data_IF_973989973193
#
_entry.id   IF_973989973193
#
_cell.length_a   1.000
_cell.length_b   1.000
_cell.length_c   1.000
_cell.angle_alpha   90.00
_cell.angle_beta   90.00
_cell.angle_gamma   90.00
#
_symmetry.space_group_name_H-M   'P 1'
#
loop_
_entity.id
_entity.type
_entity.pdbx_description
1 polymer ?
#
# COMPACT_ATOMS: atom_id res chain seq x y z
N UNK A 1 17.11 4.62 -21.86
CA UNK A 1 16.88 3.53 -22.05
C UNK A 1 15.64 3.02 -21.18
N UNK A 2 14.84 1.90 -21.44
CA UNK A 2 14.10 1.68 -20.85
C UNK A 2 14.49 0.64 -20.22
N UNK A 3 14.24 0.29 -18.37
CA UNK A 3 15.00 -0.65 -17.94
C UNK A 3 14.36 -1.80 -18.13
N UNK A 4 14.47 -3.48 -17.99
CA UNK A 4 13.61 -4.41 -18.08
C UNK A 4 12.59 -4.03 -16.53
N UNK A 5 11.72 -5.07 -17.15
CA UNK A 5 10.44 -5.27 -15.97
C UNK A 5 10.91 -6.62 -15.28
N UNK A 6 11.21 -6.23 -13.96
CA UNK A 6 11.58 -7.44 -12.97
C UNK A 6 10.51 -7.95 -12.11
N UNK A 7 10.20 -8.89 -12.05
CA UNK A 7 8.78 -9.60 -11.16
C UNK A 7 9.76 -9.45 -10.05
N UNK A 8 10.52 -10.34 -9.54
CA UNK A 8 11.08 -10.84 -8.38
C UNK A 8 11.21 -9.11 -7.21
N UNK A 9 11.39 -8.31 -8.00
CA UNK A 9 11.62 -6.66 -7.67
C UNK A 9 10.12 -6.70 -7.20
N UNK A 10 9.34 -6.01 -7.93
CA UNK A 10 7.95 -5.69 -8.01
C UNK A 10 7.35 -6.17 -6.75
N UNK A 11 7.43 -7.87 -6.60
CA UNK A 11 7.09 -8.31 -5.59
C UNK A 11 8.01 -8.22 -3.64
N UNK A 12 9.10 -8.29 -4.20
CA UNK A 12 9.83 -7.69 -3.02
C UNK A 12 9.48 -6.38 -2.43
N UNK A 13 9.37 -5.30 -3.43
CA UNK A 13 8.97 -4.12 -3.20
C UNK A 13 7.70 -3.91 -2.79
N UNK A 14 6.80 -4.53 -3.42
CA UNK A 14 5.53 -4.52 -2.84
C UNK A 14 4.98 -4.86 -1.13
N UNK A 15 5.85 -6.04 -1.05
CA UNK A 15 5.92 -6.87 0.43
C UNK A 15 6.02 -5.55 1.50
N UNK A 16 7.70 -4.98 0.95
CA UNK A 16 8.00 -3.78 1.79
C UNK A 16 6.81 -2.73 2.05
N UNK A 17 6.39 -2.26 1.08
CA UNK A 17 5.68 -0.74 0.65
C UNK A 17 3.87 -1.27 1.95
N UNK A 18 3.57 -2.55 1.70
CA UNK A 18 2.33 -2.56 2.29
C UNK A 18 2.99 -2.98 3.34
N UNK A 19 3.65 -3.37 4.25
CA UNK A 19 4.32 -3.20 5.42
C UNK A 19 4.45 -1.97 6.61
N UNK A 20 5.13 -1.43 5.30
CA UNK A 20 5.92 0.29 5.62
C UNK A 20 4.09 0.92 5.79
N UNK A 21 3.44 0.64 4.77
CA UNK A 21 1.74 1.46 5.07
C UNK A 21 1.14 1.11 6.18
N UNK A 22 1.24 0.07 6.33
CA UNK A 22 0.11 -0.87 7.21
C UNK A 22 0.51 -0.12 8.73
N UNK A 23 2.04 -0.27 9.41
CA UNK A 23 2.82 0.43 10.36
C UNK A 23 2.62 1.57 10.41
N UNK A 24 2.44 2.60 9.30
CA UNK A 24 2.46 4.00 9.81
C UNK A 24 0.97 4.65 9.80
N UNK A 25 0.08 3.90 8.75
CA UNK A 25 -1.44 3.99 9.20
C UNK A 25 -2.08 3.94 10.71
N UNK A 26 -1.37 2.69 11.10
CA UNK A 26 -1.69 2.28 12.62
C UNK A 26 -1.25 2.74 13.55
N UNK A 27 0.16 3.06 13.09
CA UNK A 27 0.73 4.82 14.16
C UNK A 27 -0.08 5.81 13.70
N UNK A 28 0.06 6.02 12.88
CA UNK A 28 -0.84 7.87 12.81
C UNK A 28 -1.80 7.46 12.95
N UNK A 29 -2.63 7.01 12.76
CA UNK A 29 -4.49 6.80 13.50
C UNK A 29 -4.49 6.98 14.92
N UNK A 30 -3.44 5.99 15.80
CA UNK A 30 -3.38 6.11 17.15
C UNK A 30 -2.92 7.56 17.75
N UNK A 31 -1.87 7.88 16.87
CA UNK A 31 -1.17 8.85 17.28
C UNK A 31 -1.93 10.20 17.16
N UNK A 32 -2.71 10.26 15.62
CA UNK A 32 -3.09 11.31 15.39
C UNK A 32 -4.23 11.69 15.72
N UNK A 33 -4.86 10.53 15.58
CA UNK A 33 -6.67 10.49 15.36
C UNK A 33 -7.16 10.17 16.50
N UNK A 34 -6.34 9.70 17.44
CA UNK A 34 -6.55 9.32 18.64
C UNK A 34 -7.52 8.32 18.75
N UNK A 35 -7.57 7.75 17.45
CA UNK A 35 -8.55 6.08 17.28
C UNK A 35 -7.78 4.80 17.74
N UNK A 36 -8.18 3.84 17.39
CA UNK A 36 -7.89 2.63 17.92
C UNK A 36 -6.88 2.03 16.57
N UNK A 37 -5.69 1.93 16.51
CA UNK A 37 -5.12 1.51 15.56
C UNK A 37 -5.05 -0.07 14.57
N UNK A 38 -6.17 -0.86 15.32
CA UNK A 38 -6.54 -1.96 14.80
C UNK A 38 -7.60 -1.44 13.94
N UNK A 39 -8.28 -0.12 13.69
CA UNK A 39 -8.95 0.33 12.78
C UNK A 39 -9.17 -0.05 11.40
N UNK A 40 -8.17 0.07 10.91
CA UNK A 40 -7.64 -0.43 9.11
C UNK A 40 -7.63 -1.62 8.67
N UNK A 41 -6.93 -2.74 9.94
CA UNK A 41 -7.11 -3.78 9.41
C UNK A 41 -8.20 -4.55 9.68
N UNK A 42 -9.17 -3.68 10.55
CA UNK A 42 -11.02 -4.32 10.47
C UNK A 42 -11.95 -3.87 9.36
N UNK A 43 -11.51 -3.05 8.50
CA UNK A 43 -12.05 -2.54 7.69
C UNK A 43 -11.35 -3.48 6.24
N UNK A 44 -10.06 -3.46 6.21
CA UNK A 44 -9.62 -4.89 5.42
C UNK A 44 -10.40 -6.30 5.33
N UNK A 45 -9.96 -6.52 6.72
CA UNK A 45 -10.78 -8.04 7.12
C UNK A 45 -12.12 -7.82 6.53
N UNK A 46 -12.91 -6.80 7.02
CA UNK A 46 -14.38 -7.09 6.80
C UNK A 46 -14.99 -7.37 5.37
N UNK A 47 -14.19 -7.62 4.07
CA UNK A 47 -14.28 -7.63 2.67
C UNK A 47 -14.57 -9.17 2.64
N UNK A 48 -13.64 -9.88 3.65
CA UNK A 48 -13.89 -11.35 3.17
C UNK A 48 -14.92 -11.68 4.95
N UNK A 49 -14.73 -11.31 5.79
CA UNK A 49 -15.39 -11.92 7.14
C UNK A 49 -16.82 -10.90 7.34
N UNK A 50 -17.11 -10.29 6.27
CA UNK A 50 -18.45 -9.14 6.35
C UNK A 50 -18.45 -7.85 7.34
N UNK A 51 -19.34 -7.28 7.78
CA UNK A 51 -18.79 -5.62 8.14
C UNK A 51 -19.26 -6.27 9.95
N UNK A 52 -19.29 -7.65 10.61
CA UNK A 52 -19.37 -7.56 11.92
C UNK A 52 -18.10 -7.52 12.78
N UNK A 53 -17.19 -7.10 11.96
CA UNK A 53 -15.78 -7.16 12.86
C UNK A 53 -16.10 -5.40 12.61
N UNK A 54 -15.98 -4.44 12.32
CA UNK A 54 -15.96 -3.12 11.98
C UNK A 54 -16.22 -2.77 13.40
N UNK A 55 -17.60 -3.01 14.56
CA UNK A 55 -17.95 -2.13 15.37
C UNK A 55 -16.96 -1.78 16.32
N UNK A 56 -16.76 -0.59 17.03
CA UNK A 56 -16.04 -0.45 18.06
C UNK A 56 -16.41 -1.23 19.60
N UNK A 57 -15.30 -1.53 20.37
CA UNK A 57 -14.10 -1.06 20.16
C UNK A 57 -13.28 -1.42 19.32
N UNK A 58 -12.59 -0.97 17.96
CA UNK A 58 -11.54 -2.22 17.29
C UNK A 58 -10.64 -2.83 18.46
N UNK A 59 -10.34 -3.99 18.65
CA UNK A 59 -9.19 -4.60 19.46
C UNK A 59 -8.57 -5.54 18.49
N UNK A 60 -7.25 -5.89 18.88
CA UNK A 60 -6.59 -6.87 18.80
C UNK A 60 -7.16 -8.23 18.61
N UNK A 61 -6.97 -8.84 17.20
CA UNK A 61 -7.56 -10.03 16.72
C UNK A 61 -6.51 -10.62 15.90
N UNK A 62 -5.96 -11.93 16.25
CA UNK A 62 -5.11 -12.30 15.27
C UNK A 62 -5.52 -12.99 14.11
N UNK A 63 -6.65 -13.10 13.82
CA UNK A 63 -7.67 -14.27 12.86
C UNK A 63 -8.00 -12.80 12.18
N UNK A 64 -8.36 -11.78 12.43
CA UNK A 64 -8.64 -10.21 12.01
C UNK A 64 -7.49 -10.05 11.33
N UNK A 65 -6.33 -9.92 11.54
CA UNK A 65 -5.54 -9.25 11.54
C UNK A 65 -4.46 -10.19 10.44
N UNK A 66 -4.56 -11.61 10.18
CA UNK A 66 -4.19 -12.11 9.28
C UNK A 66 -5.19 -12.19 8.05
N UNK A 67 -6.51 -11.99 8.05
CA UNK A 67 -7.09 -11.75 7.21
C UNK A 67 -7.05 -10.84 6.18
N UNK A 68 -6.71 -9.73 7.20
CA UNK A 68 -6.43 -8.22 7.05
C UNK A 68 -5.66 -8.19 5.83
N UNK A 69 -4.17 -8.67 6.57
CA UNK A 69 -2.91 -9.28 5.65
C UNK A 69 -2.95 -9.78 4.45
N UNK A 70 -3.87 -10.46 4.66
CA UNK A 70 -3.86 -11.40 2.95
C UNK A 70 -4.57 -10.58 1.72
N UNK A 71 -6.08 -9.84 2.60
CA UNK A 71 -6.63 -8.63 1.24
C UNK A 71 -5.04 -7.85 1.43
N UNK A 72 -4.71 -7.13 1.60
CA UNK A 72 -3.71 -6.41 1.84
C UNK A 72 -2.41 -6.54 0.70
N UNK A 73 -1.89 -7.47 1.27
CA UNK A 73 -0.76 -7.98 0.23
C UNK A 73 -1.36 -8.59 -1.32
N UNK A 74 -2.42 -9.07 -1.00
CA UNK A 74 -3.15 -9.69 -2.31
C UNK A 74 -2.88 -8.24 -3.02
N UNK A 75 -3.51 -6.79 -2.77
CA UNK A 75 -4.15 -6.00 -3.71
C UNK A 75 -2.65 -5.48 -3.88
N UNK A 76 -1.83 -5.31 -2.70
CA UNK A 76 -0.05 -4.79 -3.03
C UNK A 76 0.51 -5.88 -3.94
N UNK A 77 0.08 -6.65 -4.11
CA UNK A 77 1.36 -7.61 -5.17
C UNK A 77 0.65 -6.76 -6.74
N UNK A 78 -0.79 -6.88 -6.91
CA UNK A 78 -1.21 -6.31 -7.97
C UNK A 78 -0.63 -4.76 -8.30
N UNK A 79 -0.53 -4.11 -7.17
CA UNK A 79 -0.46 -2.54 -7.33
C UNK A 79 1.48 -2.32 -7.59
N UNK A 80 1.71 -3.63 -6.83
CA UNK A 80 3.68 -3.47 -7.56
C UNK A 80 4.10 -4.16 -8.62
N UNK A 81 3.26 -4.93 -9.49
CA UNK A 81 3.41 -5.27 -10.63
C UNK A 81 3.05 -4.31 -11.43
N UNK A 82 2.08 -3.72 -11.18
CA UNK A 82 1.98 -2.11 -12.06
C UNK A 82 2.33 -1.36 -11.76
N UNK A 83 3.37 -0.98 -11.01
CA UNK A 83 4.31 0.24 -10.64
C UNK A 83 5.27 -0.29 -11.24
N UNK A 84 6.14 -1.62 -11.28
CA UNK A 84 7.22 -2.33 -11.60
C UNK A 84 6.91 -1.60 -13.40
N UNK A 85 6.15 -1.73 -13.89
CA UNK A 85 5.25 -1.84 -15.32
C UNK A 85 5.67 0.06 -16.02
N UNK A 86 5.14 0.52 -15.25
CA UNK A 86 5.19 1.96 -15.09
C UNK A 86 7.12 2.09 -15.11
N UNK A 87 7.63 1.76 -13.91
CA UNK A 87 8.69 2.49 -14.14
C UNK A 87 9.82 1.64 -15.45
N UNK A 88 9.48 0.11 -15.45
CA UNK A 88 10.48 -0.13 -17.02
C UNK A 88 10.36 0.22 -18.04
N UNK A 89 8.87 0.61 -18.36
CA UNK A 89 7.83 1.42 -19.68
C UNK A 89 8.73 3.22 -20.19
N UNK A 90 9.01 3.55 -18.66
CA UNK A 90 9.35 5.22 -18.56
C UNK A 90 10.63 5.31 -18.24
N UNK A 91 11.37 4.05 -18.32
CA UNK A 91 12.79 4.36 -17.80
C UNK A 91 13.42 5.51 -17.01
N UNK A 92 12.72 5.78 -15.89
CA UNK A 92 12.51 6.57 -14.93
C UNK A 92 13.78 6.81 -14.20
N UNK A 93 14.63 7.31 -13.60
CA UNK A 93 15.96 7.53 -12.85
C UNK A 93 14.90 7.54 -11.18
N UNK A 94 15.95 6.96 -10.65
CA UNK A 94 15.46 6.38 -9.33
C UNK A 94 15.05 7.34 -7.73
N UNK A 95 15.46 8.95 -8.40
CA UNK A 95 14.32 10.09 -7.44
C UNK A 95 13.16 10.29 -8.25
N UNK A 96 12.94 10.68 -9.15
CA UNK A 96 11.89 10.74 -10.43
C UNK A 96 10.88 9.79 -10.36
N UNK A 97 11.30 8.23 -10.12
CA UNK A 97 10.62 7.23 -9.78
C UNK A 97 9.50 7.43 -8.67
N UNK A 98 10.77 8.14 -7.35
CA UNK A 98 10.44 7.82 -6.19
C UNK A 98 9.04 8.90 -5.91
N UNK A 99 9.50 9.93 -6.62
CA UNK A 99 8.09 11.20 -6.69
C UNK A 99 7.07 10.83 -7.56
N UNK A 100 7.09 9.88 -8.56
CA UNK A 100 6.05 9.38 -9.39
C UNK A 100 5.16 8.54 -8.70
N UNK A 101 5.77 7.79 -7.65
CA UNK A 101 5.39 6.15 -6.84
C UNK A 101 4.17 7.14 -5.84
N UNK A 102 4.66 8.20 -5.13
CA UNK A 102 4.28 9.06 -4.20
C UNK A 102 2.84 9.20 -4.97
N UNK A 103 3.03 9.83 -6.19
CA UNK A 103 1.41 10.52 -7.06
C UNK A 103 0.95 9.22 -7.14
N UNK A 104 1.29 7.64 -7.76
CA UNK A 104 0.62 6.58 -7.55
C UNK A 104 0.09 5.90 -6.30
N UNK A 105 0.52 6.22 -4.98
CA UNK A 105 0.02 6.26 -4.17
C UNK A 105 -0.77 6.69 -3.53
N UNK A 106 -1.12 8.27 -4.05
CA UNK A 106 -2.35 9.11 -4.16
C UNK A 106 -3.68 9.03 -4.57
N UNK A 107 -3.10 8.25 -5.80
CA UNK A 107 -4.20 7.43 -6.83
C UNK A 107 -4.95 6.42 -5.99
N UNK A 108 -3.87 5.50 -5.68
CA UNK A 108 -4.49 4.20 -4.92
C UNK A 108 -5.63 4.52 -3.65
N UNK A 109 -4.96 5.92 -2.97
CA UNK A 109 -6.39 6.24 -2.22
C UNK A 109 -7.48 6.76 -2.26
N UNK A 110 -7.74 7.36 -3.98
CA UNK A 110 -8.56 8.05 -4.51
C UNK A 110 -9.54 6.59 -4.57
N UNK A 111 -8.95 5.95 -5.64
CA UNK A 111 -9.17 4.27 -5.82
C UNK A 111 -10.01 3.58 -4.62
N UNK A 112 -8.95 3.41 -3.93
CA UNK A 112 -9.56 2.59 -2.48
C UNK A 112 -10.90 3.28 -1.73
N UNK A 113 -10.73 4.58 -1.67
CA UNK A 113 -11.68 5.32 -0.57
C UNK A 113 -12.76 6.24 -1.16
N UNK A 114 -12.64 6.19 -2.92
CA UNK A 114 -14.09 6.88 -3.29
C UNK A 114 -14.57 5.97 -4.55
N UNK A 115 -13.32 4.99 -5.01
CA UNK A 115 -14.21 3.54 -5.59
C UNK A 115 -14.46 2.79 -5.26
N UNK A 116 -13.68 2.17 -4.07
CA UNK A 116 -14.20 0.71 -3.41
C UNK A 116 -15.32 0.90 -2.87
N UNK A 117 -15.52 2.28 -2.41
CA UNK A 117 -16.60 2.61 -1.42
C UNK A 117 -17.93 2.07 -2.38
N UNK A 118 -18.37 1.88 -3.18
CA UNK A 118 -19.66 0.96 -3.97
C UNK A 118 -19.65 -0.32 -4.22
N UNK A 119 -18.18 -0.86 -3.60
CA UNK A 119 -18.76 -2.65 -3.18
C UNK A 119 -18.48 -2.66 -1.68
N UNK A 120 -17.35 -2.00 -0.58
CA UNK A 120 -17.14 -1.78 0.39
C UNK A 120 -17.58 -0.15 1.03
N UNK A 121 -19.34 0.22 1.32
CA UNK A 121 -19.33 1.38 1.69
C UNK A 121 -18.20 2.16 3.32
N UNK A 122 -17.75 0.81 3.78
CA UNK A 122 -16.86 1.18 5.07
C UNK A 122 -16.02 2.34 5.06
N UNK A 123 -15.66 1.55 4.08
CA UNK A 123 -14.03 2.74 3.55
C UNK A 123 -14.62 4.23 3.64
N UNK A 124 -15.46 4.97 3.09
CA UNK A 124 -15.84 6.05 3.67
C UNK A 124 -15.14 6.69 5.17
N UNK A 125 -14.77 5.63 5.98
CA UNK A 125 -14.97 5.98 7.13
C UNK A 125 -13.06 6.60 7.67
N UNK A 126 -12.47 5.80 6.40
CA UNK A 126 -10.92 6.04 6.23
C UNK A 126 -10.30 7.08 5.20
N UNK A 127 -11.65 8.08 4.75
CA UNK A 127 -11.65 9.29 3.87
C UNK A 127 -10.82 10.28 5.16
N UNK A 128 -9.60 10.92 4.86
CA UNK A 128 -9.16 11.73 5.20
C UNK A 128 -7.63 12.07 4.69
N UNK A 129 -7.22 13.05 5.79
CA UNK A 129 -5.42 13.25 5.24
C UNK A 129 -4.44 12.46 6.05
N UNK A 130 -5.14 11.74 7.17
CA UNK A 130 -4.12 10.18 7.45
C UNK A 130 -3.91 9.34 6.72
N UNK A 131 -4.96 8.73 6.00
CA UNK A 131 -4.93 7.67 5.07
C UNK A 131 -4.59 8.12 3.50
N UNK A 132 -4.50 9.15 3.51
CA UNK A 132 -3.80 10.20 2.24
C UNK A 132 -2.33 10.05 2.73
N UNK A 133 -1.49 10.43 3.66
CA UNK A 133 -0.26 10.32 3.81
C UNK A 133 -0.17 8.80 3.62
N UNK A 134 -0.65 8.15 4.41
CA UNK A 134 -0.35 6.50 4.37
C UNK A 134 -0.01 6.12 2.89
N UNK A 135 -0.91 6.69 2.17
CA UNK A 135 -0.57 6.38 0.83
C UNK A 135 0.65 6.41 -0.05
N UNK A 136 0.40 8.17 0.51
CA UNK A 136 2.31 8.64 -0.25
C UNK A 136 3.28 7.78 0.46
N UNK A 137 3.37 7.59 1.68
CA UNK A 137 4.44 7.06 2.31
C UNK A 137 4.48 5.39 1.71
N UNK A 138 3.00 4.79 1.40
CA UNK A 138 3.07 3.36 0.59
C UNK A 138 4.24 3.48 -0.98
N UNK A 139 3.62 4.71 -1.60
CA UNK A 139 3.53 4.91 -2.47
C UNK A 139 5.53 5.31 -2.84
N UNK A 140 6.23 6.25 -1.92
CA UNK A 140 7.39 6.12 -1.90
C UNK A 140 8.05 5.23 -1.22
N UNK A 141 7.74 4.03 -0.80
CA UNK A 141 8.60 2.90 -0.09
C UNK A 141 8.41 1.90 -1.20
N UNK A 142 7.29 1.57 -1.86
CA UNK A 142 6.88 1.41 -3.14
C UNK A 142 8.39 1.79 -4.30
N UNK A 143 8.38 2.98 -4.73
CA UNK A 143 9.24 3.54 -5.73
C UNK A 143 10.55 3.40 -5.35
N UNK A 144 10.79 3.37 -4.20
CA UNK A 144 12.44 3.51 -3.80
C UNK A 144 12.97 1.93 -3.82
N UNK A 145 12.62 1.13 -2.97
CA UNK A 145 12.30 -0.52 -3.11
C UNK A 145 12.42 -1.01 -4.58
N UNK A 146 11.66 -0.69 -5.43
CA UNK A 146 11.58 -1.21 -6.58
C UNK A 146 12.66 -0.64 -7.31
N UNK A 147 13.09 0.45 -7.08
CA UNK A 147 14.02 1.12 -8.02
C UNK A 147 15.87 0.68 -7.00
N UNK A 148 15.45 0.31 -6.27
CA UNK A 148 17.04 0.14 -5.43
C UNK A 148 17.00 -1.21 -5.78
N UNK A 149 16.43 -2.19 -6.11
CA UNK A 149 16.63 -3.35 -6.59
C UNK A 149 17.06 -3.41 -8.11
N UNK A 150 16.53 -2.64 -8.87
CA UNK A 150 16.49 -2.82 -10.58
C UNK A 150 18.21 -2.18 -10.36
N UNK A 151 19.04 -1.24 -9.07
CA UNK A 151 19.74 -0.65 -9.49
C UNK A 151 21.13 -1.74 -9.27
N UNK A 152 20.43 -2.55 -7.87
CA UNK A 152 21.66 -3.72 -7.84
C UNK A 152 21.43 -4.63 -9.11
N UNK A 153 20.65 -4.96 -9.51
CA UNK A 153 20.92 -5.41 -10.62
C UNK A 153 20.93 -5.26 -11.91
N UNK A 154 21.21 -4.32 -12.43
CA UNK A 154 21.83 -3.39 -13.57
C UNK A 154 23.50 -3.75 -13.27
N UNK A 155 23.43 -3.24 -11.86
CA UNK A 155 25.51 -2.96 -11.90
C UNK A 155 25.96 -4.45 -11.07
N UNK A 156 24.83 -6.04 -11.23
CA UNK A 156 25.65 -7.28 -10.81
C UNK A 156 25.77 -7.31 -12.46
N UNK A 157 25.15 -7.50 -13.98
CA UNK A 157 24.96 -7.44 -15.10
C UNK A 157 25.95 -6.69 -15.69
N UNK A 158 26.70 -5.69 -15.19
CA UNK A 158 27.39 -4.69 -16.12
C UNK A 158 29.22 -5.60 -16.24
#
# INVERSE_FOLDING_TARGET
MRSKFHLGGALKACVIAAVVFLMAEMAMVALIEGESPFGPPRMMAAIVMGRDVLPPPATFDLGIMMVAMMVHLALSVVLGIIWGLIHSTLGLSRWVAVGIAAVFGLLVYAVNFYGFTALFPWFEMARGTVSAVGHAIFGVALGWAYGAYVCETDEALA
#
